data_IF_887099786006
#
_entry.id   IF_887099786006
#
_cell.length_a   1.000
_cell.length_b   1.000
_cell.length_c   1.000
_cell.angle_alpha   90.00
_cell.angle_beta   90.00
_cell.angle_gamma   90.00
#
_symmetry.space_group_name_H-M   'P 1'
#
loop_
_entity.id
_entity.type
_entity.pdbx_description
1 polymer ?
#
# COMPACT_ATOMS: atom_id res chain seq x y z
N UNK A 1 -6.92 -6.33 -21.84
CA UNK A 1 -6.75 -5.37 -20.29
C UNK A 1 -6.23 -3.85 -20.55
N UNK A 2 -7.55 -2.86 -20.13
CA UNK A 2 -6.90 -1.65 -20.33
C UNK A 2 -6.31 -1.16 -19.00
N UNK A 3 -5.12 -1.36 -19.35
CA UNK A 3 -4.27 -1.05 -17.83
C UNK A 3 -4.73 0.17 -17.44
N UNK A 4 -4.90 0.45 -16.11
CA UNK A 4 -5.28 1.51 -15.39
C UNK A 4 -3.54 2.32 -15.15
N UNK A 5 -3.84 3.59 -15.97
CA UNK A 5 -2.66 4.43 -16.01
C UNK A 5 -2.23 5.26 -14.72
N UNK A 6 -2.91 4.98 -13.98
CA UNK A 6 -2.74 5.41 -11.95
C UNK A 6 -2.65 3.63 -11.24
N UNK A 7 -1.76 4.29 -10.75
CA UNK A 7 -1.22 3.11 -8.81
C UNK A 7 -2.50 3.18 -7.98
N UNK A 8 -3.20 2.49 -7.92
CA UNK A 8 -4.19 2.38 -6.83
C UNK A 8 -2.99 1.82 -5.97
N UNK A 9 -2.94 2.90 -4.78
CA UNK A 9 -2.83 2.09 -2.98
C UNK A 9 -3.32 1.77 -2.71
N UNK A 10 -3.97 0.58 -1.48
CA UNK A 10 -4.45 0.50 -0.40
C UNK A 10 -3.65 0.42 0.56
N UNK A 11 -3.92 1.84 1.96
CA UNK A 11 -3.12 1.52 3.04
C UNK A 11 -3.87 0.89 4.26
N UNK A 12 -3.69 0.22 4.92
CA UNK A 12 -4.24 -0.44 6.24
C UNK A 12 -3.08 -0.24 7.38
N UNK A 13 -3.64 0.31 8.31
CA UNK A 13 -3.00 0.11 9.33
C UNK A 13 -3.45 -1.29 9.85
N UNK A 14 -2.88 -2.16 10.03
CA UNK A 14 -2.91 -3.35 10.59
C UNK A 14 -2.90 -3.64 12.35
N UNK A 15 -3.91 -3.72 13.53
CA UNK A 15 -4.08 -4.20 14.37
C UNK A 15 -4.30 -2.94 15.37
N UNK A 16 -3.51 -1.95 15.08
CA UNK A 16 -2.41 -0.74 15.75
C UNK A 16 -2.86 0.30 14.77
N UNK A 17 -3.19 1.63 15.18
CA UNK A 17 -3.76 2.99 14.48
C UNK A 17 -1.87 3.59 14.45
N UNK A 18 -1.24 3.73 12.90
CA UNK A 18 -0.12 4.43 12.73
C UNK A 18 -0.10 5.74 12.37
N UNK A 19 0.35 6.66 13.29
CA UNK A 19 0.61 8.49 12.61
C UNK A 19 1.40 8.89 11.42
N UNK A 20 2.13 7.62 10.57
CA UNK A 20 2.36 7.80 9.25
C UNK A 20 1.27 7.56 8.31
N UNK A 21 0.26 6.83 8.16
CA UNK A 21 -1.06 6.38 7.81
C UNK A 21 -1.26 7.52 6.85
N UNK A 22 -1.71 8.24 7.45
CA UNK A 22 -2.18 10.14 6.70
C UNK A 22 -1.18 10.51 6.06
N UNK A 23 0.00 11.02 7.10
CA UNK A 23 1.02 11.34 5.82
C UNK A 23 1.40 11.21 4.53
N UNK A 24 1.99 9.47 4.94
CA UNK A 24 1.88 8.59 3.49
C UNK A 24 1.03 8.80 2.61
N UNK A 25 -0.31 8.54 2.89
CA UNK A 25 -1.67 8.62 1.86
C UNK A 25 -1.54 10.02 0.93
N UNK A 26 -1.29 11.34 1.81
CA UNK A 26 -1.22 12.68 1.20
C UNK A 26 -0.20 12.68 -0.09
N UNK A 27 1.23 12.01 0.47
CA UNK A 27 2.21 12.17 -0.59
C UNK A 27 2.14 11.44 -1.76
N UNK A 28 1.45 10.20 -1.55
CA UNK A 28 1.49 9.49 -2.79
C UNK A 28 0.06 9.89 -3.33
N UNK A 29 -0.82 10.69 -3.00
CA UNK A 29 -1.79 10.92 -3.82
C UNK A 29 -0.92 12.43 -4.74
N UNK A 30 -0.22 13.13 -4.07
CA UNK A 30 0.71 14.52 -5.01
C UNK A 30 1.55 13.80 -5.71
N UNK A 31 1.83 12.28 -5.76
CA UNK A 31 2.33 11.88 -6.77
C UNK A 31 1.64 11.39 -8.00
N UNK A 32 0.59 11.06 -7.58
CA UNK A 32 -0.50 11.01 -8.62
C UNK A 32 -1.50 9.68 -8.41
N UNK A 33 -0.65 8.82 -6.93
CA UNK A 33 -1.48 7.60 -6.88
C UNK A 33 -2.80 7.67 -6.75
N UNK A 34 -3.70 7.02 -6.72
CA UNK A 34 -4.64 6.85 -6.41
C UNK A 34 -5.49 5.77 -4.94
N UNK A 35 -5.54 6.39 -4.08
CA UNK A 35 -5.36 5.97 -2.48
C UNK A 35 -6.58 6.11 -2.05
N UNK A 36 -6.31 4.50 -1.53
CA UNK A 36 -7.47 4.17 -0.40
C UNK A 36 -6.85 3.89 1.24
N UNK A 37 -7.63 4.87 1.60
CA UNK A 37 -7.31 4.36 3.44
C UNK A 37 -8.15 3.47 4.03
N UNK A 38 -7.41 2.32 4.40
CA UNK A 38 -8.88 1.69 4.65
C UNK A 38 -9.10 1.70 6.72
N UNK A 39 -7.94 2.78 7.12
CA UNK A 39 -7.98 2.65 8.45
C UNK A 39 -7.09 1.49 9.39
N UNK A 40 -7.84 0.81 10.38
CA UNK A 40 -7.34 -0.05 11.13
C UNK A 40 -8.35 -1.55 11.05
N UNK A 41 -7.14 -2.00 10.87
CA UNK A 41 -8.44 -3.65 10.60
C UNK A 41 -7.65 -4.90 11.17
N UNK A 42 -8.12 -5.67 11.99
CA UNK A 42 -7.59 -5.96 12.91
C UNK A 42 -7.33 -7.89 12.67
N UNK A 43 -7.50 -8.14 11.23
CA UNK A 43 -7.61 -9.45 11.05
C UNK A 43 -7.33 -9.74 9.90
N UNK A 44 -6.44 -10.96 9.39
CA UNK A 44 -6.05 -11.07 7.86
C UNK A 44 -7.23 -11.33 7.18
N UNK A 45 -9.01 -11.76 7.43
CA UNK A 45 -9.83 -12.00 6.50
C UNK A 45 -10.27 -10.48 6.38
N UNK A 46 -10.22 -9.74 7.13
CA UNK A 46 -10.69 -8.20 7.07
C UNK A 46 -9.83 -7.36 6.58
N UNK A 47 -8.72 -7.67 6.18
CA UNK A 47 -7.57 -7.13 5.06
C UNK A 47 -7.55 -7.64 3.77
N UNK A 48 -7.81 -8.88 4.09
CA UNK A 48 -7.90 -9.64 2.44
C UNK A 48 -9.37 -9.19 1.98
N UNK A 49 -10.44 -9.27 2.50
CA UNK A 49 -11.50 -8.73 1.92
C UNK A 49 -11.33 -7.25 1.18
N UNK A 50 -10.73 -6.83 2.23
CA UNK A 50 -10.57 -5.10 1.94
C UNK A 50 -9.86 -5.22 0.70
N UNK A 51 -8.66 -6.00 0.12
CA UNK A 51 -8.00 -5.56 -0.81
C UNK A 51 -8.40 -6.26 -1.85
N UNK A 52 -9.33 -7.44 -1.49
CA UNK A 52 -9.60 -8.04 -2.71
C UNK A 52 -10.98 -7.38 -3.55
N UNK A 53 -11.77 -6.39 -2.77
CA UNK A 53 -12.81 -5.44 -2.96
C UNK A 53 -12.32 -3.82 -4.00
N UNK A 54 -11.25 -3.67 -3.13
CA UNK A 54 -10.90 -2.06 -3.69
C UNK A 54 -9.25 -2.39 -4.92
N UNK A 55 -9.07 -4.06 -5.09
CA UNK A 55 -8.73 -3.91 -6.19
C UNK A 55 -7.57 -3.57 -6.28
N UNK A 56 -6.64 -3.20 -5.50
CA UNK A 56 -5.03 -2.34 -5.73
C UNK A 56 -3.63 -3.00 -6.62
N UNK A 57 -3.06 -2.02 -6.91
CA UNK A 57 -1.92 -2.35 -7.37
C UNK A 57 -0.70 -2.71 -6.60
N UNK A 58 -1.00 -2.19 -4.94
CA UNK A 58 -0.34 -2.09 -3.84
C UNK A 58 -1.03 -2.10 -2.94
N UNK A 59 -0.90 -2.97 -2.04
CA UNK A 59 -1.65 -3.12 -0.53
C UNK A 59 -0.36 -2.51 0.78
N UNK A 60 -0.47 -0.99 0.96
CA UNK A 60 0.49 -0.94 1.85
C UNK A 60 -0.08 -1.58 3.30
N UNK A 61 1.12 -1.94 4.29
CA UNK A 61 0.42 -2.30 5.94
C UNK A 61 1.38 -1.60 6.64
N UNK A 62 0.93 -1.27 8.08
CA UNK A 62 1.93 -0.66 8.85
C UNK A 62 2.02 -1.87 10.23
N UNK A 63 3.08 -1.44 9.92
CA UNK A 63 4.00 -2.41 10.85
C UNK A 63 4.52 -2.04 12.13
N UNK A 64 3.99 -1.68 13.33
CA UNK A 64 4.00 -0.93 14.33
C UNK A 64 4.14 -2.19 15.79
N UNK A 65 3.93 -3.19 15.55
CA UNK A 65 4.12 -4.30 16.61
C UNK A 65 4.44 -5.90 15.80
N UNK A 66 4.77 -6.65 16.70
CA UNK A 66 5.40 -7.86 16.28
C UNK A 66 4.27 -8.79 15.64
N UNK A 67 2.56 -8.06 16.41
CA UNK A 67 1.12 -8.68 15.92
C UNK A 67 1.70 -8.26 14.65
N UNK A 68 1.26 -7.34 14.36
CA UNK A 68 0.97 -6.20 12.94
C UNK A 68 2.31 -7.34 12.08
N UNK A 69 2.85 -7.32 12.21
CA UNK A 69 4.65 -8.20 11.21
C UNK A 69 3.45 -9.48 11.03
N UNK A 70 3.01 -10.18 12.14
CA UNK A 70 2.68 -11.69 11.89
C UNK A 70 1.39 -11.11 10.49
N UNK A 71 0.63 -10.17 11.02
CA UNK A 71 -0.53 -9.87 9.82
C UNK A 71 0.07 -9.67 8.84
N UNK A 72 1.24 -8.66 8.45
CA UNK A 72 1.40 -8.65 7.37
C UNK A 72 2.38 -9.74 6.48
N UNK A 73 3.11 -10.45 7.12
CA UNK A 73 3.73 -11.75 6.38
C UNK A 73 2.28 -12.67 6.05
N UNK A 74 1.30 -13.08 7.23
CA UNK A 74 0.09 -13.72 6.63
C UNK A 74 -0.38 -13.26 4.89
N UNK A 75 -0.87 -11.90 5.45
CA UNK A 75 -1.32 -11.33 3.98
C UNK A 75 -0.48 -11.31 3.17
N UNK A 76 1.22 -11.27 2.89
CA UNK A 76 1.68 -11.92 1.61
C UNK A 76 1.93 -13.51 1.45
N UNK A 77 1.64 -13.99 2.18
CA UNK A 77 1.06 -15.47 2.05
C UNK A 77 -0.24 -15.46 1.54
N UNK A 78 -1.23 -15.18 1.75
CA UNK A 78 -2.87 -14.71 1.42
C UNK A 78 -2.88 -14.18 0.21
N UNK A 79 -1.88 -13.27 -0.43
CA UNK A 79 -2.05 -12.54 -1.36
C UNK A 79 -0.71 -12.59 -2.16
N UNK A 80 -0.25 -13.72 -2.92
CA UNK A 80 1.17 -13.89 -3.33
C UNK A 80 1.22 -13.21 -4.84
N UNK A 81 0.17 -12.73 -5.73
CA UNK A 81 0.51 -11.81 -6.66
C UNK A 81 -0.05 -10.32 -6.11
N UNK A 82 -0.32 -9.94 -5.11
CA UNK A 82 -0.49 -9.22 -4.61
C UNK A 82 1.05 -7.92 -3.89
N UNK A 83 1.47 -7.12 -4.43
CA UNK A 83 2.16 -6.77 -3.91
C UNK A 83 2.09 -5.75 -2.47
N UNK A 84 2.82 -6.60 -1.46
CA UNK A 84 2.49 -6.14 -0.10
C UNK A 84 3.79 -5.39 0.25
N UNK A 85 3.30 -4.17 0.87
CA UNK A 85 4.11 -3.05 1.15
C UNK A 85 4.43 -2.51 2.51
N UNK A 86 5.32 -3.43 3.31
CA UNK A 86 5.06 -2.44 4.78
C UNK A 86 5.65 -1.10 5.08
N UNK A 87 5.36 -0.28 6.17
CA UNK A 87 5.71 0.93 6.53
C UNK A 87 5.22 0.73 8.02
N UNK A 88 6.42 2.04 8.45
CA UNK A 88 5.93 1.83 10.11
C UNK A 88 5.86 3.28 10.45
N UNK A 89 5.86 3.64 11.93
CA UNK A 89 6.31 5.33 12.31
C UNK A 89 6.93 6.26 12.20
N UNK A 90 8.37 5.38 12.06
CA UNK A 90 9.72 6.17 11.69
C UNK A 90 9.79 5.99 10.27
N UNK A 91 8.97 5.50 9.11
CA UNK A 91 8.79 5.51 7.57
C UNK A 91 9.34 6.63 6.81
N UNK A 92 10.52 7.32 6.54
CA UNK A 92 10.63 8.43 5.35
C UNK A 92 9.55 8.01 4.43
N UNK A 93 8.90 9.26 4.67
CA UNK A 93 7.41 9.07 3.68
C UNK A 93 8.03 9.00 2.12
N UNK A 94 9.01 9.78 1.91
CA UNK A 94 8.98 10.27 0.54
C UNK A 94 9.91 9.70 -0.41
N UNK A 95 10.92 8.74 0.80
CA UNK A 95 11.66 7.33 -0.08
C UNK A 95 10.81 6.24 -0.14
N UNK A 96 9.78 6.18 0.65
CA UNK A 96 8.63 4.87 0.38
C UNK A 96 7.64 5.39 -0.97
N UNK A 97 7.30 6.53 -1.43
CA UNK A 97 6.32 6.63 -2.08
C UNK A 97 8.03 6.74 -3.79
N UNK A 98 8.85 6.93 -3.55
CA UNK A 98 9.51 6.31 -4.60
C UNK A 98 9.55 5.60 -5.12
N UNK A 99 9.72 3.97 -3.92
CA UNK A 99 9.55 2.88 -4.35
C UNK A 99 8.42 2.34 -4.58
N UNK A 100 7.32 3.02 -4.05
CA UNK A 100 6.57 2.40 -4.46
C UNK A 100 5.04 3.03 -5.34
N UNK A 101 4.88 4.26 -5.30
CA UNK A 101 4.52 5.21 -6.48
C UNK A 101 4.93 5.43 -7.63
N UNK A 102 5.03 4.04 -8.24
CA UNK A 102 5.36 4.34 -10.02
C UNK A 102 4.54 5.27 -11.05
N UNK A 103 5.19 6.36 -10.94
CA UNK A 103 4.52 7.68 -11.78
C UNK A 103 4.36 6.98 -13.49
N UNK A 104 3.16 7.45 -14.29
CA UNK A 104 3.23 6.80 -15.58
C UNK A 104 3.78 8.21 -16.15
N UNK A 105 3.75 9.52 -15.54
CA UNK A 105 4.84 10.82 -15.97
C UNK A 105 5.77 10.97 -15.94
N UNK A 106 6.67 9.61 -15.54
CA UNK A 106 8.11 9.73 -16.23
C UNK A 106 8.00 9.32 -18.15
N UNK A 107 7.86 10.21 -18.62
CA UNK A 107 7.93 10.17 -20.27
C UNK A 107 9.44 9.23 -20.98
N UNK A 108 10.11 8.68 -20.15
CA UNK A 108 11.18 8.36 -20.13
C UNK A 108 11.15 6.53 -19.71
N UNK A 109 9.95 6.23 -19.71
CA UNK A 109 9.10 4.95 -19.13
C UNK A 109 8.55 4.21 -20.54
N UNK A 110 8.85 4.87 -22.01
CA UNK A 110 8.91 4.30 -22.91
C UNK A 110 10.01 3.57 -23.13
N UNK A 111 10.41 2.28 -22.47
CA UNK A 111 11.17 1.09 -22.43
C UNK A 111 10.54 -0.21 -21.63
N UNK A 112 9.79 -0.53 -22.13
CA UNK A 112 10.10 -2.09 -22.35
C UNK A 112 8.81 -2.77 -22.86
N UNK A 113 8.80 -3.12 -24.34
CA UNK A 113 8.43 -4.24 -25.24
C UNK A 113 7.45 -4.78 -24.88
#
# INVERSE_FOLDING_TARGET
>A
MTGRNVTRIVLVEAGSACATAVPLARALRDEGAEVVHAGVLGTLEEIVATAEQEDPDILGVSVVSAADRELADGLAAALPELRVAAFATDTDVTRWVEENAMCATDPSSEALR
#
